data_IF_680437542327
#
_entry.id   IF_680437542327
#
_cell.length_a   1.000
_cell.length_b   1.000
_cell.length_c   1.000
_cell.angle_alpha   90.00
_cell.angle_beta   90.00
_cell.angle_gamma   90.00
#
_symmetry.space_group_name_H-M   'P 1'
#
loop_
_entity.id
_entity.type
_entity.pdbx_description
1 polymer ?
#
# COMPACT_ATOMS: atom_id res chain seq x y z
N UNK A 1 -1.76 15.12 21.46
CA UNK A 1 -1.90 15.79 22.55
C UNK A 1 -3.08 16.33 22.21
N UNK A 2 -4.14 16.46 21.04
CA UNK A 2 -5.09 17.56 20.85
C UNK A 2 -6.66 16.69 21.56
N UNK A 3 -6.55 15.15 20.86
CA UNK A 3 -7.83 14.59 21.56
C UNK A 3 -6.81 12.96 22.10
N UNK A 4 -6.50 13.16 22.94
CA UNK A 4 -5.88 11.59 23.91
C UNK A 4 -6.53 10.56 24.41
N UNK A 5 -7.82 10.89 24.48
CA UNK A 5 -9.02 9.58 24.55
C UNK A 5 -9.63 9.28 23.66
N UNK A 6 -9.60 10.11 22.56
CA UNK A 6 -10.39 9.63 20.94
C UNK A 6 -9.80 8.51 20.41
N UNK A 7 -10.52 7.24 20.20
CA UNK A 7 -10.08 6.60 19.58
C UNK A 7 -9.53 6.43 17.79
N UNK A 8 -8.28 6.36 17.31
CA UNK A 8 -8.19 6.81 16.27
C UNK A 8 -7.86 5.72 15.12
N UNK A 9 -8.14 5.58 14.08
CA UNK A 9 -8.15 5.05 13.05
C UNK A 9 -7.54 5.53 11.86
N UNK A 10 -6.46 5.67 10.83
CA UNK A 10 -5.79 5.67 9.56
C UNK A 10 -6.89 4.79 8.17
N UNK A 11 -7.72 5.80 7.99
CA UNK A 11 -8.79 5.22 6.93
C UNK A 11 -7.83 4.98 5.24
N UNK A 12 -6.72 5.85 5.19
CA UNK A 12 -6.29 6.30 3.94
C UNK A 12 -4.76 6.50 4.47
N UNK A 13 -3.50 5.24 3.56
CA UNK A 13 -2.89 5.30 3.48
C UNK A 13 -2.06 4.74 2.18
N UNK A 14 -1.31 5.64 1.68
CA UNK A 14 -1.16 5.18 0.14
C UNK A 14 0.56 5.69 -0.40
N UNK A 15 0.97 4.64 -1.15
CA UNK A 15 1.71 5.02 -2.00
C UNK A 15 2.21 4.96 -3.87
N UNK A 16 2.01 6.65 -4.34
CA UNK A 16 2.03 6.01 -6.18
C UNK A 16 3.09 6.12 -6.29
N UNK A 17 3.71 5.22 -7.17
CA UNK A 17 4.82 4.98 -8.10
C UNK A 17 4.31 4.48 -9.78
N UNK A 18 5.32 4.50 -10.38
CA UNK A 18 5.12 3.50 -12.09
C UNK A 18 6.42 2.86 -11.57
N UNK A 19 5.11 1.08 -11.98
CA UNK A 19 5.90 0.12 -11.53
C UNK A 19 6.44 -0.68 -12.81
N UNK A 20 7.08 -1.01 -13.26
CA UNK A 20 7.54 -2.07 -13.98
C UNK A 20 7.57 -3.33 -14.30
N UNK A 21 6.65 -3.72 -15.32
CA UNK A 21 6.25 -5.62 -15.36
C UNK A 21 7.61 -6.00 -16.45
N UNK A 22 8.01 -7.31 -15.69
CA UNK A 22 9.37 -7.85 -16.33
C UNK A 22 9.04 -8.51 -17.22
N UNK A 23 10.07 -8.95 -18.14
CA UNK A 23 9.61 -9.90 -19.14
C UNK A 23 9.18 -11.77 -18.68
N UNK A 24 9.11 -11.43 -17.59
CA UNK A 24 8.31 -12.59 -16.88
C UNK A 24 6.99 -12.67 -16.21
N UNK A 25 6.41 -11.14 -16.46
CA UNK A 25 5.13 -11.09 -15.86
C UNK A 25 5.61 -10.19 -14.08
N UNK A 26 6.70 -10.75 -13.44
CA UNK A 26 6.75 -10.39 -12.26
C UNK A 26 6.61 -8.91 -11.73
N UNK A 27 6.49 -8.20 -10.83
CA UNK A 27 6.73 -6.91 -10.74
C UNK A 27 7.27 -6.80 -9.13
N UNK A 28 8.64 -6.00 -9.59
CA UNK A 28 9.63 -5.57 -8.18
C UNK A 28 8.76 -4.25 -7.77
N UNK A 29 8.70 -4.02 -6.57
CA UNK A 29 8.15 -2.26 -6.27
C UNK A 29 8.97 -2.67 -4.59
N UNK A 30 10.08 -2.45 -4.23
CA UNK A 30 10.31 -2.41 -2.96
C UNK A 30 10.28 -0.86 -2.36
N UNK A 31 10.40 -0.16 -3.69
CA UNK A 31 10.04 1.28 -2.96
C UNK A 31 8.52 1.42 -2.57
N UNK A 32 8.15 0.60 -2.66
CA UNK A 32 6.34 0.54 -1.75
C UNK A 32 6.75 0.13 -0.29
N UNK A 33 7.44 -1.13 -0.15
CA UNK A 33 7.84 -2.04 1.23
C UNK A 33 8.38 -0.41 1.67
N UNK A 34 9.49 0.15 1.33
CA UNK A 34 10.27 1.22 2.21
C UNK A 34 9.22 2.13 2.50
N UNK A 35 8.09 2.57 1.45
CA UNK A 35 7.08 3.36 2.11
C UNK A 35 6.16 2.95 3.68
N UNK A 36 5.86 1.64 3.49
CA UNK A 36 5.26 1.06 4.10
C UNK A 36 5.04 0.55 5.41
N UNK A 37 6.67 0.13 5.43
CA UNK A 37 7.47 -0.26 6.87
C UNK A 37 7.61 0.63 7.87
N UNK A 38 8.09 1.61 7.16
CA UNK A 38 8.80 2.94 8.80
C UNK A 38 7.32 3.65 8.99
N UNK A 39 5.89 3.79 8.02
CA UNK A 39 4.42 3.79 8.60
C UNK A 39 4.00 2.81 9.51
N UNK A 40 4.59 2.09 9.49
CA UNK A 40 3.65 0.32 10.27
C UNK A 40 4.40 0.50 11.71
N UNK A 41 6.15 0.99 11.68
CA UNK A 41 6.99 0.78 12.67
C UNK A 41 6.16 2.51 13.49
N UNK A 42 5.93 3.07 12.79
CA UNK A 42 5.93 4.44 13.76
C UNK A 42 4.73 4.51 14.57
N UNK A 43 3.16 3.24 13.39
CA UNK A 43 2.28 2.80 13.76
C UNK A 43 2.40 2.41 15.23
N UNK A 44 3.17 1.47 15.38
CA UNK A 44 3.82 0.28 16.57
C UNK A 44 4.20 1.46 17.62
N UNK A 45 4.96 2.58 17.35
CA UNK A 45 5.94 3.05 18.30
C UNK A 45 4.73 4.21 19.38
N UNK A 46 3.68 4.51 18.30
CA UNK A 46 2.66 5.64 18.56
C UNK A 46 1.70 4.69 19.54
N UNK A 47 1.17 3.20 19.42
CA UNK A 47 0.78 2.91 20.54
C UNK A 47 1.25 2.47 21.23
N UNK A 48 2.43 2.13 21.88
CA UNK A 48 3.50 2.05 22.70
C UNK A 48 3.35 3.49 23.72
N UNK A 49 3.11 3.97 23.06
CA UNK A 49 2.83 5.79 23.55
C UNK A 49 1.85 5.73 24.17
N UNK A 50 0.91 5.13 24.01
CA UNK A 50 -0.67 5.33 24.65
C UNK A 50 -1.14 5.77 23.76
N UNK A 51 -1.74 6.05 22.44
CA UNK A 51 -1.90 6.59 21.44
C UNK A 51 -3.39 5.43 21.28
N UNK A 52 -4.81 5.71 20.74
CA UNK A 52 -5.49 5.14 21.16
C UNK A 52 -5.77 4.74 19.30
N UNK A 53 -4.77 3.80 18.63
CA UNK A 53 -4.51 3.61 17.18
C UNK A 53 -5.30 2.23 17.14
N UNK A 54 -6.65 2.43 16.77
CA UNK A 54 -7.34 1.08 16.37
C UNK A 54 -7.22 0.34 15.10
N UNK A 55 -6.89 1.07 14.61
CA UNK A 55 -7.20 0.78 12.74
C UNK A 55 -6.11 1.38 11.49
N UNK A 56 -5.96 0.75 10.30
CA UNK A 56 -5.18 1.21 9.52
C UNK A 56 -5.52 0.45 8.45
N UNK A 57 -5.95 1.40 7.47
CA UNK A 57 -6.51 1.19 5.59
C UNK A 57 -5.74 1.87 4.90
N UNK A 58 -4.89 0.89 3.63
CA UNK A 58 -4.28 1.46 2.84
C UNK A 58 -5.03 2.21 1.63
N UNK A 59 -4.71 3.09 0.97
CA UNK A 59 -4.87 3.58 -0.40
C UNK A 59 -5.00 2.59 -1.73
N UNK A 60 -6.63 2.26 -2.34
CA UNK A 60 -6.04 1.88 -3.74
C UNK A 60 -5.13 0.22 -3.14
N UNK A 61 -5.36 -0.68 -2.54
CA UNK A 61 -5.08 -2.14 -2.41
C UNK A 61 -4.70 -3.06 -4.13
N UNK A 62 -5.41 -2.64 -5.01
CA UNK A 62 -5.75 -2.56 -6.58
C UNK A 62 -5.67 -1.56 -7.03
N UNK A 63 -4.59 -1.59 -8.19
CA UNK A 63 -4.05 -0.47 -9.38
C UNK A 63 -5.45 0.02 -10.02
N UNK A 64 -5.48 1.71 -9.26
CA UNK A 64 -6.94 2.63 -9.92
C UNK A 64 -6.15 3.62 -10.28
N UNK A 65 -7.24 4.35 -11.27
CA UNK A 65 -6.76 5.74 -11.15
C UNK A 65 -6.57 6.85 -10.22
N UNK A 66 -4.98 7.43 -10.34
CA UNK A 66 -4.96 8.12 -9.77
C UNK A 66 -5.52 9.15 -9.88
N UNK A 67 -6.21 9.66 -8.43
CA UNK A 67 -7.19 10.64 -8.52
C UNK A 67 -6.62 12.21 -8.41
N UNK A 68 -4.99 12.43 -7.99
CA UNK A 68 -4.70 13.41 -8.13
C UNK A 68 -3.84 13.55 -9.54
N UNK A 69 -3.79 13.13 -9.97
CA UNK A 69 -2.96 13.25 -11.68
C UNK A 69 -4.03 12.49 -12.84
N UNK A 70 -5.52 11.87 -12.28
CA UNK A 70 -5.94 10.87 -13.56
C UNK A 70 -5.09 10.36 -14.52
N UNK A 71 -4.33 9.19 -14.05
CA UNK A 71 -3.25 8.58 -14.77
C UNK A 71 -3.43 7.20 -14.40
N UNK A 72 -3.47 5.77 -15.13
CA UNK A 72 -3.24 4.54 -14.91
C UNK A 72 -1.61 4.68 -14.51
N UNK A 73 -0.75 4.79 -14.60
CA UNK A 73 0.92 5.03 -14.88
C UNK A 73 0.97 4.72 -13.48
N UNK A 74 0.37 6.19 -12.76
CA UNK A 74 0.56 6.02 -10.98
C UNK A 74 -0.22 5.47 -10.54
N UNK A 75 0.23 3.80 -9.86
CA UNK A 75 0.14 2.60 -9.15
C UNK A 75 -0.20 3.08 -7.99
N UNK A 76 -1.38 2.47 -6.88
CA UNK A 76 -0.90 2.60 -5.84
C UNK A 76 -1.06 1.01 -5.03
N UNK A 77 -1.33 0.20 -5.63
CA UNK A 77 -1.97 -0.89 -5.14
C UNK A 77 -0.65 -2.09 -5.03
N UNK A 78 -1.13 -2.77 -4.30
CA UNK A 78 -0.37 -4.35 -4.53
C UNK A 78 -0.77 -5.13 -5.29
N UNK A 79 -1.66 -5.26 -6.43
CA UNK A 79 -2.45 -5.80 -7.38
C UNK A 79 -2.04 -4.74 -8.39
N UNK A 80 -1.64 -5.49 -9.53
CA UNK A 80 -1.30 -4.66 -10.46
C UNK A 80 -2.43 -4.54 -11.79
N UNK A 81 -3.05 -4.36 -11.97
CA UNK A 81 -3.84 -4.09 -13.30
C UNK A 81 -3.34 -3.50 -14.57
N UNK A 82 -3.81 -4.20 -15.50
CA UNK A 82 -2.97 -4.09 -16.67
C UNK A 82 -3.97 -3.29 -17.92
N UNK A 83 -4.01 -1.48 -17.42
CA UNK A 83 -4.34 -0.62 -17.72
C UNK A 83 -3.68 0.54 -17.93
N UNK A 84 -3.71 1.06 -19.56
CA UNK A 84 -2.44 2.03 -19.41
C UNK A 84 -3.52 3.24 -20.02
N UNK A 85 -2.72 4.33 -19.73
CA UNK A 85 -3.13 6.12 -20.36
C UNK A 85 -3.50 5.73 -21.84
N UNK A 86 -3.08 5.48 -22.68
CA UNK A 86 -3.19 5.15 -23.71
C UNK A 86 -4.69 4.40 -24.39
N UNK A 87 -5.42 3.67 -23.11
CA UNK A 87 -6.88 2.93 -23.50
C UNK A 87 -6.35 1.33 -23.38
N UNK A 88 -5.15 0.97 -23.81
CA UNK A 88 -4.40 -0.60 -23.80
C UNK A 88 -4.94 -1.01 -23.02
N UNK A 89 -4.69 -2.15 -23.04
CA UNK A 89 -4.96 -3.36 -22.05
C UNK A 89 -5.95 -3.78 -21.44
N UNK A 90 -5.89 -5.36 -20.75
CA UNK A 90 -7.24 -6.11 -20.99
C UNK A 90 -8.19 -5.99 -19.83
N UNK A 91 -7.23 -5.06 -18.47
CA UNK A 91 -7.86 -5.68 -17.14
C UNK A 91 -7.32 -6.34 -16.14
N UNK A 92 -6.48 -7.48 -17.12
CA UNK A 92 -6.25 -8.70 -16.16
C UNK A 92 -4.97 -7.86 -15.06
N UNK A 93 -5.62 -9.09 -13.98
CA UNK A 93 -4.68 -8.77 -12.71
C UNK A 93 -3.53 -9.65 -12.21
N UNK A 94 -2.42 -9.22 -11.60
CA UNK A 94 -1.37 -9.50 -11.22
C UNK A 94 -0.71 -9.27 -9.52
N UNK A 95 -0.29 -10.35 -8.85
CA UNK A 95 0.39 -9.83 -7.38
C UNK A 95 1.95 -9.28 -7.77
N UNK A 96 2.04 -8.25 -6.82
CA UNK A 96 3.16 -7.56 -6.79
C UNK A 96 3.82 -7.93 -5.77
N UNK A 97 5.38 -7.82 -5.71
CA UNK A 97 6.18 -8.53 -4.44
C UNK A 97 5.37 -7.40 -2.99
N UNK A 98 4.75 -6.54 -3.39
CA UNK A 98 4.43 -5.81 -1.88
C UNK A 98 3.26 -6.88 -1.32
N UNK A 99 2.73 -7.20 -2.57
CA UNK A 99 1.38 -7.76 -2.13
C UNK A 99 1.72 -9.43 -1.10
N UNK A 100 2.66 -9.74 -1.44
CA UNK A 100 3.25 -11.12 -0.33
C UNK A 100 3.69 -10.60 0.83
N UNK A 101 4.82 -9.24 0.45
CA UNK A 101 4.67 -8.95 1.44
C UNK A 101 4.03 -8.64 2.49
N UNK A 102 3.07 -7.71 2.38
CA UNK A 102 1.42 -7.43 3.18
C UNK A 102 0.92 -8.20 3.63
N UNK A 103 0.95 -8.99 2.37
CA UNK A 103 0.21 -10.48 3.38
C UNK A 103 0.84 -11.00 4.53
N UNK A 104 2.23 -11.15 4.83
CA UNK A 104 2.71 -11.83 5.84
C UNK A 104 2.96 -10.77 7.11
N UNK A 105 2.76 -9.51 6.44
CA UNK A 105 2.34 -8.26 7.40
C UNK A 105 0.88 -8.14 8.27
N UNK A 106 -0.17 -8.26 7.33
CA UNK A 106 -1.59 -8.71 8.37
C UNK A 106 -1.20 -10.10 8.60
N UNK A 107 -1.15 -11.46 8.54
CA UNK A 107 -0.75 -12.88 9.25
C UNK A 107 0.07 -12.30 10.54
N UNK A 108 0.87 -11.42 10.45
CA UNK A 108 2.11 -11.27 11.98
C UNK A 108 0.96 -10.14 12.71
N UNK A 109 0.13 -9.62 12.30
CA UNK A 109 -0.18 -8.49 12.97
C UNK A 109 0.36 -7.11 12.92
N UNK A 110 1.62 -7.27 11.85
CA UNK A 110 2.23 -6.04 11.83
C UNK A 110 3.54 -6.51 12.31
N UNK A 111 4.34 -7.69 13.22
CA UNK A 111 4.90 -8.12 14.08
C UNK A 111 6.30 -8.23 13.01
N UNK A 112 6.07 -9.39 11.72
CA UNK A 112 6.93 -9.15 10.23
C UNK A 112 6.71 -8.54 9.25
N UNK A 113 7.69 -7.46 9.57
CA UNK A 113 8.27 -6.32 8.39
C UNK A 113 9.01 -6.65 7.12
N UNK A 114 9.68 -8.23 7.51
CA UNK A 114 10.88 -8.34 6.51
C UNK A 114 10.16 -9.14 4.92
#
# INVERSE_FOLDING_TARGET
DRYPEVPLMIVENGFGAFDNVEEDGSIHDPYRLDYFRPHIIAMKEAIEDGVPLIGYTTWGPIDLVSAGTGQYAKRYGFIYVNRHDDGTGDFSRSKKDSYFWFKKVLESNGENLE
#
